data_IF_739045586647
#
_entry.id   IF_739045586647
#
_cell.length_a   1.000
_cell.length_b   1.000
_cell.length_c   1.000
_cell.angle_alpha   90.00
_cell.angle_beta   90.00
_cell.angle_gamma   90.00
#
_symmetry.space_group_name_H-M   'P 1'
#
loop_
_entity.id
_entity.type
_entity.pdbx_description
1 polymer ?
#
# COMPACT_ATOMS: atom_id res chain seq x y z
N UNK A 1 -2.30 29.42 -14.74
CA UNK A 1 -1.90 28.45 -13.60
C UNK A 1 -2.37 27.11 -13.52
N UNK A 2 -1.43 26.21 -13.67
CA UNK A 2 -1.67 24.68 -13.87
C UNK A 2 -2.42 24.13 -12.95
N UNK A 3 -3.71 23.24 -13.38
CA UNK A 3 -4.62 22.48 -12.35
C UNK A 3 -3.75 22.07 -11.18
N UNK A 4 -2.64 21.40 -11.41
CA UNK A 4 -1.83 20.88 -10.05
C UNK A 4 -1.43 22.01 -8.78
N UNK A 5 -1.04 22.87 -9.21
CA UNK A 5 -0.73 24.22 -8.78
C UNK A 5 -1.81 24.91 -8.12
N UNK A 6 -3.18 24.92 -8.46
CA UNK A 6 -4.63 25.46 -7.99
C UNK A 6 -4.54 24.32 -6.33
N UNK A 7 -4.69 23.04 -6.62
CA UNK A 7 -4.92 22.59 -5.81
C UNK A 7 -3.94 22.15 -4.67
N UNK A 8 -2.67 22.41 -4.81
CA UNK A 8 -1.44 22.66 -3.62
C UNK A 8 -2.48 24.22 -3.35
N UNK A 9 -2.35 25.21 -3.61
CA UNK A 9 -2.77 26.41 -3.19
C UNK A 9 -4.00 26.27 -2.68
N UNK A 10 -5.13 25.51 -2.96
CA UNK A 10 -6.17 25.09 -2.31
C UNK A 10 -6.37 24.49 -0.98
N UNK A 11 -5.54 23.28 -1.00
CA UNK A 11 -5.69 22.49 0.11
C UNK A 11 -4.73 22.36 0.81
N UNK A 12 -3.79 23.02 0.30
CA UNK A 12 -1.91 23.13 1.16
C UNK A 12 -1.33 21.85 0.69
N UNK A 13 -1.05 21.43 -0.12
CA UNK A 13 -0.54 20.08 -0.69
C UNK A 13 0.63 20.35 -0.99
N UNK A 14 1.75 19.54 -0.26
CA UNK A 14 3.21 19.60 -1.10
C UNK A 14 3.19 19.32 -2.33
N UNK A 15 2.85 18.43 -2.81
CA UNK A 15 2.97 17.89 -3.91
C UNK A 15 1.44 17.77 -4.85
N UNK A 16 0.84 18.17 -6.20
CA UNK A 16 -0.34 17.14 -6.68
C UNK A 16 0.10 16.98 -7.71
N UNK A 17 -0.10 15.53 -7.93
CA UNK A 17 -0.20 15.30 -9.34
C UNK A 17 -1.68 15.10 -10.14
N UNK A 18 -1.83 15.26 -11.33
CA UNK A 18 -3.13 15.24 -12.33
C UNK A 18 -2.93 14.15 -13.87
N UNK A 19 -3.71 13.48 -13.43
CA UNK A 19 -3.70 12.34 -14.67
C UNK A 19 -4.79 12.68 -15.54
N UNK A 20 -4.40 13.05 -16.67
CA UNK A 20 -5.29 13.59 -17.50
C UNK A 20 -6.08 12.22 -18.08
N UNK A 21 -7.70 12.33 -17.92
CA UNK A 21 -8.46 10.87 -18.16
C UNK A 21 -9.63 11.49 -18.59
N UNK A 22 -9.87 10.44 -19.51
CA UNK A 22 -11.45 10.56 -19.99
C UNK A 22 -12.44 10.26 -19.07
N UNK A 23 -12.36 9.77 -17.89
CA UNK A 23 -13.23 9.57 -16.87
C UNK A 23 -13.80 8.19 -16.82
N UNK A 24 -13.28 7.38 -17.84
CA UNK A 24 -13.65 6.02 -18.48
C UNK A 24 -12.39 4.84 -17.71
N UNK A 25 -13.26 3.44 -18.04
CA UNK A 25 -12.05 2.29 -17.16
C UNK A 25 -10.84 2.28 -17.44
N UNK A 26 -9.84 3.30 -18.00
CA UNK A 26 -8.50 3.29 -18.35
C UNK A 26 -7.84 4.75 -17.13
N UNK A 27 -8.53 5.28 -16.83
CA UNK A 27 -8.38 6.34 -15.37
C UNK A 27 -7.40 5.67 -14.23
N UNK A 28 -8.22 4.50 -13.84
CA UNK A 28 -7.47 3.59 -12.94
C UNK A 28 -5.74 3.57 -13.47
N UNK A 29 -5.66 2.98 -14.53
CA UNK A 29 -4.21 2.50 -15.43
C UNK A 29 -3.68 3.70 -15.15
N UNK A 30 -4.28 5.27 -15.50
CA UNK A 30 -3.33 6.29 -15.53
C UNK A 30 -3.05 6.71 -14.25
N UNK A 31 -3.95 7.15 -13.34
CA UNK A 31 -3.44 7.22 -11.79
C UNK A 31 -2.60 6.56 -11.07
N UNK A 32 -2.83 5.44 -11.48
CA UNK A 32 -1.73 3.82 -11.00
C UNK A 32 -0.37 4.20 -12.00
N UNK A 33 -0.37 4.52 -13.34
CA UNK A 33 1.15 4.65 -13.78
C UNK A 33 1.54 6.50 -13.15
N UNK A 34 0.72 7.12 -13.49
CA UNK A 34 1.59 8.62 -12.67
C UNK A 34 1.46 8.68 -11.04
N UNK A 35 1.37 7.18 -9.89
CA UNK A 35 1.44 7.25 -8.98
C UNK A 35 2.65 6.78 -8.91
N UNK A 36 3.10 5.23 -10.04
CA UNK A 36 4.06 5.01 -10.21
C UNK A 36 5.68 5.34 -10.35
N UNK A 37 5.62 6.51 -11.35
CA UNK A 37 6.49 7.44 -11.47
C UNK A 37 6.82 8.28 -10.02
N UNK A 38 5.67 8.71 -9.66
CA UNK A 38 5.92 9.70 -8.48
C UNK A 38 6.69 8.41 -6.96
N UNK A 39 6.42 7.66 -7.29
CA UNK A 39 6.34 7.34 -5.96
C UNK A 39 8.52 6.04 -6.31
N UNK A 40 8.47 6.15 -7.40
CA UNK A 40 9.91 5.92 -7.86
C UNK A 40 10.92 7.23 -7.37
N UNK A 41 10.12 8.25 -7.92
CA UNK A 41 11.01 9.85 -7.42
C UNK A 41 10.92 9.95 -6.29
N UNK A 42 10.47 9.29 -5.13
CA UNK A 42 9.67 9.53 -3.79
C UNK A 42 10.05 8.60 -2.78
N UNK A 43 11.12 7.13 -3.47
CA UNK A 43 11.42 6.36 -2.51
C UNK A 43 12.22 6.56 -1.52
N UNK A 44 12.28 6.67 -0.19
CA UNK A 44 13.34 6.70 0.85
C UNK A 44 14.19 6.13 0.69
N UNK A 45 15.70 6.57 0.85
CA UNK A 45 16.77 6.04 0.39
C UNK A 45 17.60 5.31 1.70
N UNK A 46 16.34 4.58 2.20
CA UNK A 46 16.69 3.79 3.57
C UNK A 46 15.13 3.80 4.35
N UNK A 47 15.00 2.70 4.69
CA UNK A 47 13.67 2.85 6.09
C UNK A 47 12.85 2.13 5.59
N UNK A 48 11.19 2.30 5.85
CA UNK A 48 10.14 1.99 5.65
C UNK A 48 8.90 2.76 4.73
N UNK A 49 8.72 1.37 3.79
CA UNK A 49 7.93 2.08 2.95
C UNK A 49 6.38 1.44 3.87
N UNK A 50 4.79 2.51 4.32
CA UNK A 50 3.77 2.22 4.62
C UNK A 50 3.13 1.68 3.14
N UNK A 51 1.85 0.68 3.39
CA UNK A 51 1.43 0.30 2.30
C UNK A 51 -0.42 -0.03 2.87
N UNK A 52 -0.94 0.48 2.30
CA UNK A 52 -1.96 -0.23 2.84
C UNK A 52 -3.27 -0.81 1.38
N UNK A 53 -3.82 -1.13 0.99
CA UNK A 53 -4.25 -2.30 -0.08
C UNK A 53 -5.48 -1.36 -1.21
N UNK A 54 -5.93 -2.43 -1.72
CA UNK A 54 -7.12 -1.95 -2.97
C UNK A 54 -6.97 -1.99 -4.21
N UNK A 55 -7.76 -1.49 -5.22
CA UNK A 55 -7.51 -1.66 -6.65
C UNK A 55 -6.32 -0.47 -7.14
N UNK A 56 -6.91 0.34 -6.61
CA UNK A 56 -6.17 1.60 -6.53
C UNK A 56 -4.86 1.46 -6.92
N UNK A 57 -4.02 1.41 -5.76
CA UNK A 57 -2.61 0.66 -5.00
C UNK A 57 -2.19 -0.77 -5.95
N UNK A 58 -2.98 -1.91 -6.43
CA UNK A 58 -2.79 -2.51 -7.45
C UNK A 58 -2.19 -1.65 -8.84
N UNK A 59 -3.12 -0.99 -9.23
CA UNK A 59 -2.71 -0.57 -10.79
C UNK A 59 -1.82 0.72 -9.88
N UNK A 60 -0.98 0.93 -9.42
CA UNK A 60 0.08 1.54 -8.90
C UNK A 60 1.41 0.53 -9.23
N UNK A 61 1.28 -0.47 -8.36
CA UNK A 61 2.45 -1.83 -8.12
C UNK A 61 2.50 -1.67 -9.39
N UNK A 62 1.27 -2.25 -10.18
CA UNK A 62 1.60 -2.73 -11.44
C UNK A 62 2.37 -2.19 -12.69
N UNK A 63 2.27 -0.57 -12.54
CA UNK A 63 3.44 0.22 -13.44
C UNK A 63 4.95 0.53 -12.77
N UNK A 64 4.93 0.07 -11.77
CA UNK A 64 5.87 0.71 -11.15
C UNK A 64 7.23 -0.54 -12.05
N UNK A 65 8.54 0.05 -12.40
CA UNK A 65 9.30 -0.81 -13.27
C UNK A 65 10.66 -1.55 -12.09
N UNK A 66 10.57 -2.59 -12.64
CA UNK A 66 11.47 -3.95 -11.66
C UNK A 66 12.89 -3.58 -11.86
N UNK A 67 13.24 -2.14 -11.42
CA UNK A 67 14.98 -1.49 -11.34
C UNK A 67 15.61 -2.22 -9.88
N UNK A 68 15.13 -2.31 -9.25
CA UNK A 68 16.10 -2.87 -7.66
C UNK A 68 16.56 -2.04 -7.15
N UNK A 69 17.19 -2.08 -6.45
CA UNK A 69 18.07 -1.43 -5.81
C UNK A 69 18.09 0.09 -4.73
N UNK A 70 16.89 -0.24 -4.05
CA UNK A 70 16.05 0.41 -3.27
C UNK A 70 16.35 -0.02 -2.07
N UNK A 71 17.14 0.47 -1.07
CA UNK A 71 17.09 0.04 0.23
C UNK A 71 15.96 -0.07 1.51
N UNK A 72 14.91 -0.59 1.24
CA UNK A 72 13.31 -0.36 1.76
C UNK A 72 13.01 -1.71 2.26
N UNK A 73 12.29 -1.52 3.23
CA UNK A 73 11.08 -2.42 3.80
C UNK A 73 9.79 -2.16 3.65
N UNK A 74 8.96 -2.79 2.74
CA UNK A 74 8.05 -2.79 2.57
C UNK A 74 6.74 -3.18 3.55
N UNK A 75 5.78 -2.10 4.34
CA UNK A 75 5.09 -2.65 5.57
C UNK A 75 3.55 -2.81 5.46
N UNK A 76 2.62 -3.73 5.57
CA UNK A 76 1.48 -3.13 5.35
C UNK A 76 0.68 -2.27 6.91
N UNK A 77 0.27 -1.05 6.90
CA UNK A 77 -0.69 -0.22 6.97
C UNK A 77 -1.66 -0.96 7.94
N UNK A 78 -2.38 -1.92 7.30
CA UNK A 78 -3.65 -2.60 7.00
C UNK A 78 -3.88 -3.84 7.33
N UNK A 79 -4.62 -4.59 8.54
CA UNK A 79 -4.46 -5.85 8.45
C UNK A 79 -5.15 -6.28 7.29
N UNK A 80 -5.49 -7.58 7.40
CA UNK A 80 -6.14 -8.90 6.14
C UNK A 80 -7.61 -8.26 7.05
N UNK A 81 -8.56 -8.01 5.20
CA UNK A 81 -9.95 -8.31 5.17
C UNK A 81 -10.47 -9.61 4.93
N UNK A 82 -10.88 -9.84 5.41
CA UNK A 82 -11.99 -11.65 5.33
C UNK A 82 -12.28 -11.24 4.05
N UNK A 83 -13.00 -10.71 4.08
CA UNK A 83 -14.26 -10.41 2.82
C UNK A 83 -13.96 -9.29 1.46
N UNK A 84 -12.74 -8.91 1.56
CA UNK A 84 -12.92 -8.58 -0.18
C UNK A 84 -11.91 -9.40 -0.76
N UNK A 85 -12.28 -9.30 -1.63
CA UNK A 85 -11.92 -10.15 -3.25
C UNK A 85 -10.64 -10.70 -2.81
N UNK A 86 -10.68 -12.26 -2.63
CA UNK A 86 -9.50 -12.94 -2.53
C UNK A 86 -8.59 -12.18 -3.90
N UNK A 87 -8.41 -11.79 -4.92
CA UNK A 87 -7.90 -11.70 -5.63
C UNK A 87 -6.85 -10.30 -5.42
N UNK A 88 -7.14 -9.82 -4.49
CA UNK A 88 -5.89 -7.89 -3.66
C UNK A 88 -6.03 -8.60 -2.08
N UNK A 89 -5.19 -9.51 -1.94
CA UNK A 89 -4.65 -9.55 -0.22
C UNK A 89 -3.43 -8.34 -0.28
N UNK A 90 -3.79 -7.83 1.21
CA UNK A 90 -2.34 -6.53 1.06
C UNK A 90 -0.91 -6.98 0.95
N UNK A 91 -0.59 -8.13 1.61
CA UNK A 91 0.12 -9.45 1.80
C UNK A 91 0.94 -9.32 0.03
N UNK A 92 -0.19 -9.28 -0.60
CA UNK A 92 0.46 -9.43 -2.11
C UNK A 92 1.13 -8.58 -2.75
N UNK A 93 0.30 -7.27 -2.08
CA UNK A 93 0.89 -6.32 -2.86
C UNK A 93 1.81 -5.86 -2.27
N UNK A 94 2.18 -5.75 -1.13
CA UNK A 94 3.53 -5.46 -0.37
C UNK A 94 4.50 -6.42 -0.90
N UNK A 95 4.31 -7.41 -1.09
CA UNK A 95 5.26 -8.46 -1.62
C UNK A 95 5.74 -8.40 -2.98
N UNK A 96 4.78 -8.04 -3.41
CA UNK A 96 4.86 -7.59 -4.94
C UNK A 96 5.56 -6.40 -5.23
N UNK A 97 5.05 -5.34 -4.54
CA UNK A 97 6.21 -4.15 -4.15
C UNK A 97 7.28 -4.25 -3.86
N UNK A 98 7.43 -4.97 -2.46
CA UNK A 98 8.81 -5.29 -2.28
C UNK A 98 9.67 -5.67 -3.20
N UNK A 99 9.20 -6.82 -4.24
CA UNK A 99 9.89 -7.63 -5.48
C UNK A 99 10.66 -6.58 -6.41
N UNK A 100 9.54 -5.74 -6.94
CA UNK A 100 9.78 -4.44 -8.27
C UNK A 100 11.26 -3.49 -7.15
N UNK A 101 11.15 -3.27 -6.10
CA UNK A 101 12.13 -2.49 -5.92
C UNK A 101 13.38 -2.83 -5.39
N UNK A 102 13.87 -4.55 -5.25
CA UNK A 102 14.23 -4.54 -4.82
C UNK A 102 14.84 -5.06 -3.19
N UNK A 103 13.60 -4.44 -2.55
CA UNK A 103 13.56 -3.94 -1.20
C UNK A 103 13.20 -5.66 -0.02
N UNK A 104 12.68 -5.73 0.84
CA UNK A 104 12.06 -6.69 1.85
C UNK A 104 11.34 -6.15 2.28
N UNK A 105 10.50 -7.47 2.87
CA UNK A 105 9.00 -6.99 3.06
C UNK A 105 8.35 -7.67 4.60
N UNK A 106 7.04 -7.15 5.42
CA UNK A 106 6.87 -7.76 6.69
C UNK A 106 4.95 -7.80 6.03
N UNK A 107 5.08 -8.93 6.83
CA UNK A 107 3.52 -9.06 7.11
C UNK A 107 2.40 -9.04 8.59
N UNK A 108 1.68 -8.36 8.34
CA UNK A 108 0.75 -8.24 9.58
C UNK A 108 -0.38 -9.16 9.50
N UNK A 109 -0.15 -10.41 10.61
CA UNK A 109 -0.99 -11.40 10.65
C UNK A 109 -2.22 -11.08 11.24
N UNK A 110 -2.98 -9.85 11.42
CA UNK A 110 -4.22 -9.22 11.87
C UNK A 110 -5.22 -8.71 11.09
N UNK A 111 -6.10 -9.24 11.31
CA UNK A 111 -7.44 -8.90 10.64
C UNK A 111 -7.45 -6.90 10.58
N UNK A 112 -7.89 -6.64 9.62
CA UNK A 112 -8.23 -4.64 9.29
C UNK A 112 -9.32 -4.63 10.42
N UNK A 113 -10.50 -5.24 10.57
CA UNK A 113 -11.61 -5.54 11.40
C UNK A 113 -11.50 -6.33 12.60
N UNK A 114 -12.20 -6.14 13.07
CA UNK A 114 -12.99 -7.05 13.99
C UNK A 114 -14.42 -7.16 14.41
N UNK A 115 -14.94 -7.83 13.74
CA UNK A 115 -16.16 -7.91 14.15
C UNK A 115 -16.29 -8.88 15.38
N UNK A 116 -16.59 -8.58 16.29
CA UNK A 116 -17.04 -9.43 18.06
C UNK A 116 -18.27 -10.11 17.52
N UNK A 117 -18.44 -11.08 16.91
CA UNK A 117 -19.21 -12.18 17.07
C UNK A 117 -18.99 -12.65 18.60
N UNK A 118 -20.21 -12.77 19.20
CA UNK A 118 -20.14 -12.93 20.80
C UNK A 118 -19.27 -14.54 21.72
N UNK A 119 -18.05 -14.62 20.80
CA UNK A 119 -17.32 -15.85 21.58
C UNK A 119 -16.00 -15.25 21.86
N UNK A 120 -15.34 -14.89 22.74
CA UNK A 120 -14.30 -14.47 23.37
C UNK A 120 -13.11 -14.98 23.39
N UNK A 121 -13.25 -16.05 22.29
CA UNK A 121 -12.15 -17.12 21.86
C UNK A 121 -10.76 -16.10 20.89
N UNK A 122 -11.26 -15.35 19.93
CA UNK A 122 -11.18 -14.58 19.09
C UNK A 122 -9.88 -13.37 19.57
N UNK A 123 -10.63 -12.88 19.93
CA UNK A 123 -9.69 -11.55 20.82
C UNK A 123 -8.85 -12.52 21.25
N UNK A 124 -8.53 -13.35 22.35
CA UNK A 124 -7.68 -14.03 23.28
C UNK A 124 -6.78 -14.43 21.79
N UNK A 125 -7.16 -14.79 20.92
CA UNK A 125 -5.79 -15.87 20.22
C UNK A 125 -5.43 -14.59 19.72
N UNK A 126 -5.46 -13.83 18.82
CA UNK A 126 -4.65 -12.59 18.42
C UNK A 126 -4.04 -11.87 19.63
N UNK A 127 -4.38 -11.85 21.13
CA UNK A 127 -3.48 -10.77 21.75
C UNK A 127 -2.01 -11.69 22.11
N UNK A 128 -2.62 -13.65 22.10
CA UNK A 128 -1.59 -14.75 22.36
C UNK A 128 -0.56 -14.73 20.58
N UNK A 129 -1.07 -14.56 20.05
CA UNK A 129 0.15 -14.63 19.25
C UNK A 129 0.83 -13.69 18.48
N UNK A 130 1.08 -12.39 19.43
CA UNK A 130 2.16 -10.95 19.24
C UNK A 130 3.02 -11.23 20.23
N UNK A 131 2.99 -12.05 21.54
CA UNK A 131 3.82 -12.42 22.29
C UNK A 131 4.99 -13.54 22.20
N UNK A 132 5.00 -14.25 20.83
CA UNK A 132 5.41 -15.37 20.29
C UNK A 132 6.92 -14.95 19.42
N UNK A 133 6.75 -13.76 19.22
CA UNK A 133 8.16 -12.98 18.70
C UNK A 133 8.66 -12.24 19.12
N UNK A 134 9.11 -12.05 20.52
CA UNK A 134 9.99 -11.12 21.13
C UNK A 134 11.19 -11.83 21.34
N UNK A 135 11.51 -12.90 21.15
CA UNK A 135 12.44 -14.16 21.98
C UNK A 135 13.55 -14.85 20.09
N UNK A 136 13.07 -14.33 19.43
CA UNK A 136 14.08 -15.05 18.45
C UNK A 136 15.02 -13.90 17.34
#
# INVERSE_FOLDING_TARGET
>A
MDLERRLEETFGLRDCRVADTDGGERSLAKVGDLGARWLVENVPAGGRLGVSWGRTLRALVSHVPHRGGYDVEVVPLVGGLPSVDVEITGEELVRDLARRLGGRFQRLPAPATLMLVCDGSLARALLTAHTTRAED
#
